data_IF_047152005494
#
_entry.id   IF_047152005494
#
_cell.length_a   1.000
_cell.length_b   1.000
_cell.length_c   1.000
_cell.angle_alpha   90.00
_cell.angle_beta   90.00
_cell.angle_gamma   90.00
#
_symmetry.space_group_name_H-M   'P 1'
#
loop_
_entity.id
_entity.type
_entity.pdbx_description
1 polymer ?
#
# COMPACT_ATOMS: atom_id res chain seq x y z
N UNK A 1 68.77 -12.05 18.87
CA UNK A 1 67.74 -11.69 17.76
C UNK A 1 65.80 -11.48 18.70
N UNK A 2 65.70 -10.30 18.38
CA UNK A 2 64.42 -9.24 18.98
C UNK A 2 63.31 -9.76 18.23
N UNK A 3 62.22 -10.73 18.81
CA UNK A 3 61.12 -11.11 17.67
C UNK A 3 60.23 -9.25 18.14
N UNK A 4 59.39 -8.97 17.01
CA UNK A 4 59.12 -7.86 16.78
C UNK A 4 57.68 -8.30 16.79
N UNK A 5 56.46 -8.08 18.25
CA UNK A 5 55.58 -8.68 17.95
C UNK A 5 54.49 -7.44 17.29
N UNK A 6 54.29 -7.62 15.89
CA UNK A 6 53.14 -7.17 15.40
C UNK A 6 51.66 -6.78 15.71
N UNK A 7 51.54 -5.67 16.96
CA UNK A 7 50.07 -5.30 17.62
C UNK A 7 49.15 -5.02 15.86
N UNK A 8 48.46 -6.58 15.45
CA UNK A 8 47.01 -5.73 14.71
C UNK A 8 46.02 -5.12 15.59
N UNK A 9 45.77 -3.79 15.32
CA UNK A 9 44.83 -3.15 15.89
C UNK A 9 43.26 -3.85 14.98
N UNK A 10 42.36 -3.46 15.99
CA UNK A 10 41.08 -3.81 15.90
C UNK A 10 40.79 -3.34 13.92
N UNK A 11 39.88 -4.36 12.88
CA UNK A 11 39.98 -4.28 11.71
C UNK A 11 38.67 -3.15 12.04
N UNK A 12 38.35 -2.04 10.96
CA UNK A 12 37.44 -0.80 11.54
C UNK A 12 36.30 -1.87 11.42
N UNK A 13 34.95 -1.95 11.83
CA UNK A 13 34.28 -2.93 12.06
C UNK A 13 33.14 -2.00 10.51
N UNK A 14 32.92 -3.49 9.63
CA UNK A 14 32.43 -2.70 8.26
C UNK A 14 30.74 -2.17 8.56
N UNK A 15 30.43 -1.08 8.52
CA UNK A 15 29.18 -0.03 8.68
C UNK A 15 28.23 -0.86 8.07
N UNK A 16 27.30 -1.87 8.61
CA UNK A 16 26.26 -2.77 8.12
C UNK A 16 25.35 -1.61 7.78
N UNK A 17 24.86 -2.23 6.55
CA UNK A 17 23.36 -1.71 5.84
C UNK A 17 22.73 -0.99 6.86
N UNK A 18 22.24 0.17 7.59
CA UNK A 18 21.51 0.66 8.78
C UNK A 18 22.06 1.07 9.89
N UNK A 19 21.46 1.61 10.75
CA UNK A 19 22.00 2.38 12.21
C UNK A 19 21.68 4.01 11.94
N UNK A 20 22.31 4.50 13.15
CA UNK A 20 22.51 5.84 13.05
C UNK A 20 24.20 6.62 11.84
N UNK A 21 24.94 6.03 11.59
CA UNK A 21 25.53 6.23 10.58
C UNK A 21 25.15 6.42 9.11
N UNK A 22 24.43 5.52 8.67
CA UNK A 22 24.20 5.11 7.57
C UNK A 22 22.21 5.68 7.22
N UNK A 23 21.27 6.13 7.98
CA UNK A 23 20.35 6.49 7.41
C UNK A 23 20.27 8.33 7.85
N UNK A 24 20.60 9.10 6.95
CA UNK A 24 20.18 10.11 7.66
C UNK A 24 19.15 11.10 8.84
N UNK A 25 19.83 12.38 9.70
CA UNK A 25 18.89 12.68 10.93
C UNK A 25 18.65 13.26 10.15
N UNK A 26 17.51 14.06 9.46
CA UNK A 26 17.13 15.21 8.72
C UNK A 26 15.42 15.66 9.22
N UNK A 27 15.46 16.97 9.50
CA UNK A 27 14.18 17.22 10.09
C UNK A 27 13.09 16.78 9.47
N UNK A 28 12.04 16.29 9.25
CA UNK A 28 10.69 15.92 8.65
C UNK A 28 9.45 16.63 9.13
N UNK A 29 8.43 16.65 8.44
CA UNK A 29 7.44 17.63 9.22
C UNK A 29 5.99 16.71 8.81
N UNK A 30 4.92 16.18 10.07
CA UNK A 30 3.92 15.42 9.79
C UNK A 30 2.86 15.87 9.67
N UNK A 31 1.98 15.42 8.86
CA UNK A 31 0.46 15.28 8.50
C UNK A 31 0.25 17.01 9.98
N UNK A 32 0.32 16.70 10.69
CA UNK A 32 -0.28 17.11 12.14
C UNK A 32 0.56 18.61 12.15
N UNK A 33 1.99 19.30 11.75
CA UNK A 33 3.04 19.96 11.87
C UNK A 33 3.90 20.17 13.04
N UNK A 34 4.12 18.64 13.22
CA UNK A 34 5.14 18.40 14.36
C UNK A 34 6.39 18.05 13.71
N UNK A 35 7.60 18.74 14.18
CA UNK A 35 8.81 18.34 13.22
C UNK A 35 9.35 17.09 13.83
N UNK A 36 10.07 16.02 13.42
CA UNK A 36 10.64 14.69 13.66
C UNK A 36 11.95 14.45 13.33
N UNK A 37 12.72 14.35 13.76
CA UNK A 37 14.07 13.62 13.06
C UNK A 37 13.91 12.29 12.68
N UNK A 38 14.35 12.24 11.31
CA UNK A 38 14.16 10.41 10.80
C UNK A 38 14.56 9.67 11.21
N UNK A 39 16.07 9.82 11.56
CA UNK A 39 16.70 8.47 12.87
C UNK A 39 16.01 9.18 13.94
N UNK A 40 16.67 9.85 14.33
CA UNK A 40 16.31 9.50 15.62
C UNK A 40 14.93 9.69 16.58
N UNK A 41 13.81 9.88 15.76
CA UNK A 41 12.53 10.42 16.50
C UNK A 41 11.49 8.89 15.47
N UNK A 42 11.88 8.07 14.33
CA UNK A 42 10.80 7.58 13.23
C UNK A 42 11.93 6.13 13.45
N UNK A 43 12.95 5.98 13.24
CA UNK A 43 13.90 4.46 12.61
C UNK A 43 14.31 4.80 14.05
N UNK A 44 15.57 4.69 14.98
CA UNK A 44 15.57 4.50 16.17
C UNK A 44 15.00 3.43 17.85
N UNK A 45 15.64 2.32 17.46
CA UNK A 45 15.15 1.02 18.27
C UNK A 45 13.51 0.97 17.45
N UNK A 46 13.02 0.95 16.45
CA UNK A 46 11.38 0.70 16.27
C UNK A 46 11.68 -0.35 14.98
N UNK A 47 10.40 -0.84 15.13
CA UNK A 47 10.01 -1.57 13.86
C UNK A 47 9.04 -0.43 12.84
N UNK A 48 9.52 -0.49 11.66
CA UNK A 48 9.00 0.56 11.10
C UNK A 48 8.51 -0.16 9.66
N UNK A 49 7.43 0.14 9.23
CA UNK A 49 6.81 -0.08 7.43
C UNK A 49 7.15 1.50 6.70
N UNK A 50 7.33 1.70 5.88
CA UNK A 50 7.69 2.67 5.49
C UNK A 50 7.42 2.84 3.55
N UNK A 51 6.54 3.86 3.08
CA UNK A 51 6.64 3.83 1.41
C UNK A 51 6.76 5.28 1.51
N UNK A 52 7.03 5.53 -0.11
CA UNK A 52 6.91 6.84 -0.78
C UNK A 52 5.89 7.18 -1.15
N UNK A 53 5.12 8.41 -0.78
CA UNK A 53 3.76 8.65 -2.22
C UNK A 53 3.95 9.80 -2.47
N UNK A 54 2.86 10.60 -3.25
CA UNK A 54 2.27 11.77 -3.43
C UNK A 54 0.84 11.68 -3.65
N UNK A 55 0.56 12.89 -3.34
CA UNK A 55 -1.16 13.16 -2.60
C UNK A 55 -1.83 13.06 -4.16
N UNK A 56 -1.22 13.80 -5.70
CA UNK A 56 -1.15 14.17 -6.69
C UNK A 56 -1.49 12.97 -7.38
N UNK A 57 -0.78 11.75 -7.37
CA UNK A 57 -0.82 10.20 -7.92
C UNK A 57 -2.10 9.91 -9.00
N UNK A 58 -1.94 9.58 -9.97
CA UNK A 58 -2.81 8.77 -10.86
C UNK A 58 -2.63 7.53 -11.06
N UNK A 59 -1.27 6.94 -10.40
CA UNK A 59 -1.08 5.61 -10.56
C UNK A 59 -1.71 5.18 -9.32
N UNK A 60 -0.43 4.40 -8.82
CA UNK A 60 -0.53 3.59 -7.37
C UNK A 60 -0.65 3.97 -6.40
N UNK A 61 -0.42 4.97 -6.04
CA UNK A 61 -0.31 5.47 -4.41
C UNK A 61 -1.61 5.62 -3.84
N UNK A 62 -2.77 5.85 -4.53
CA UNK A 62 -4.33 5.64 -4.40
C UNK A 62 -4.12 3.83 -3.47
N UNK A 63 -4.06 3.00 -4.63
CA UNK A 63 -3.84 1.22 -4.00
C UNK A 63 -3.06 1.29 -3.24
N UNK A 64 -1.92 1.45 -2.75
CA UNK A 64 -1.06 1.42 -2.00
C UNK A 64 -1.64 1.70 -0.64
N UNK A 65 -2.08 3.10 -0.49
CA UNK A 65 -2.49 3.76 0.67
C UNK A 65 -3.80 3.28 1.20
N UNK A 66 -4.95 2.43 0.03
CA UNK A 66 -5.49 1.72 0.21
C UNK A 66 -5.48 0.60 1.20
N UNK A 67 -4.69 -0.25 0.17
CA UNK A 67 -4.13 -1.49 0.63
C UNK A 67 -3.46 -1.72 2.16
N UNK A 68 -2.57 -0.50 2.37
CA UNK A 68 -1.67 -0.37 3.70
C UNK A 68 -2.59 -0.10 5.02
N UNK A 69 -3.57 0.59 4.60
CA UNK A 69 -4.99 0.96 5.68
C UNK A 69 -5.92 -0.64 6.12
N UNK A 70 -6.23 -1.30 4.83
CA UNK A 70 -6.27 -2.75 5.35
C UNK A 70 -5.08 -3.61 6.17
N UNK A 71 -3.73 -3.09 5.53
CA UNK A 71 -2.94 -3.85 6.54
C UNK A 71 -2.93 -3.48 8.43
N UNK A 72 -3.09 -1.67 8.24
CA UNK A 72 -2.97 -1.52 9.64
C UNK A 72 -4.44 -1.99 10.39
N UNK A 73 -5.43 -1.86 9.83
CA UNK A 73 -6.51 -2.78 10.47
C UNK A 73 -6.92 -4.01 10.97
N UNK A 74 -5.68 -4.91 9.78
CA UNK A 74 -5.83 -6.38 10.08
C UNK A 74 -4.29 -6.46 11.75
N UNK A 75 -3.48 -5.41 11.91
CA UNK A 75 -2.17 -5.37 12.60
C UNK A 75 -3.26 -4.78 14.16
N UNK A 76 -4.10 -4.13 14.23
CA UNK A 76 -4.34 -3.51 14.89
C UNK A 76 -4.04 -2.78 16.07
N UNK A 77 -4.20 -3.11 17.19
CA UNK A 77 -3.22 -2.47 18.50
C UNK A 77 -1.53 -2.09 18.31
N UNK A 78 -1.29 -2.69 16.93
CA UNK A 78 0.21 -3.07 17.37
C UNK A 78 0.35 -1.66 16.40
N UNK A 79 0.28 -1.55 15.33
CA UNK A 79 0.47 -0.15 15.22
C UNK A 79 0.35 1.17 15.61
N UNK A 80 1.63 2.18 16.08
CA UNK A 80 1.36 3.33 16.97
C UNK A 80 2.35 2.71 18.33
N UNK A 81 2.29 1.39 18.61
CA UNK A 81 3.04 0.81 19.93
C UNK A 81 4.18 0.50 19.48
N UNK A 82 4.39 -0.81 18.59
CA UNK A 82 5.63 -1.29 18.43
C UNK A 82 6.09 -1.58 16.97
N UNK A 83 4.81 -1.16 16.22
CA UNK A 83 4.82 -0.91 14.76
C UNK A 83 4.33 0.13 14.64
N UNK A 84 5.39 0.82 13.40
CA UNK A 84 5.14 2.75 13.03
C UNK A 84 5.69 2.25 11.72
N UNK A 85 4.06 3.03 11.16
CA UNK A 85 3.65 3.33 9.59
C UNK A 85 4.24 4.81 8.92
N UNK A 86 5.38 4.91 8.33
CA UNK A 86 5.28 6.33 7.88
C UNK A 86 5.42 6.12 5.92
N UNK A 87 4.55 7.00 5.48
CA UNK A 87 4.59 7.45 4.56
C UNK A 87 5.13 8.58 3.99
N UNK A 88 6.42 8.86 3.42
CA UNK A 88 7.08 10.12 3.45
C UNK A 88 6.41 10.33 1.45
N UNK A 89 6.26 11.86 1.45
CA UNK A 89 5.96 12.48 0.20
C UNK A 89 7.26 12.55 -0.52
N UNK A 90 6.87 12.68 -2.25
CA UNK A 90 8.30 12.83 -2.62
C UNK A 90 7.85 13.88 -3.46
N UNK A 91 6.94 14.98 -3.53
CA UNK A 91 6.26 15.81 -3.71
C UNK A 91 6.03 17.09 -2.75
N UNK A 92 6.92 17.51 -2.14
CA UNK A 92 6.83 18.44 -1.28
C UNK A 92 6.41 19.69 -1.19
N UNK A 93 6.91 20.22 -2.48
CA UNK A 93 6.21 21.58 -3.12
C UNK A 93 4.74 21.33 -3.27
N UNK A 94 3.71 20.71 -3.14
CA UNK A 94 2.48 20.10 -3.08
C UNK A 94 1.78 19.70 -1.91
N UNK A 95 2.64 18.78 -1.26
CA UNK A 95 2.08 17.88 -0.38
C UNK A 95 2.58 18.69 1.19
N UNK A 96 1.75 19.79 1.72
CA UNK A 96 2.23 20.37 3.05
C UNK A 96 1.25 19.60 3.98
N UNK A 97 1.42 19.70 4.91
CA UNK A 97 0.90 18.63 5.95
C UNK A 97 -0.27 18.79 6.01
N UNK A 98 -1.10 20.01 5.73
CA UNK A 98 -2.86 20.07 5.68
C UNK A 98 -3.23 18.66 4.45
N UNK A 99 -2.39 19.22 3.02
CA UNK A 99 -2.97 18.10 2.60
C UNK A 99 -2.78 16.68 2.40
N UNK A 100 -1.31 16.44 3.25
CA UNK A 100 -1.32 15.05 3.65
C UNK A 100 -2.16 14.31 4.59
N UNK A 101 -2.76 15.25 5.91
CA UNK A 101 -3.45 14.88 6.73
C UNK A 101 -5.04 14.80 5.87
N UNK A 102 -5.86 15.89 5.01
CA UNK A 102 -6.65 15.42 4.09
C UNK A 102 -6.50 13.87 3.41
N UNK A 103 -5.23 13.83 2.97
CA UNK A 103 -5.31 12.53 2.01
C UNK A 103 -5.24 11.80 2.84
N UNK A 104 -4.84 11.47 4.16
CA UNK A 104 -4.43 10.09 5.14
C UNK A 104 -6.22 9.54 5.09
N UNK A 105 -7.22 10.96 5.53
CA UNK A 105 -8.60 11.26 6.23
C UNK A 105 -9.55 10.19 4.83
N UNK A 106 -8.90 10.67 3.89
CA UNK A 106 -9.55 9.94 2.75
C UNK A 106 -9.60 8.37 2.64
N UNK A 107 -8.65 8.27 3.36
CA UNK A 107 -7.77 6.42 3.08
C UNK A 107 -8.55 5.75 4.46
N UNK A 108 -9.35 6.19 5.29
CA UNK A 108 -9.16 6.03 7.09
C UNK A 108 -8.27 5.39 7.28
N UNK A 109 -7.11 6.13 7.51
CA UNK A 109 -6.14 6.24 8.10
C UNK A 109 -6.61 6.14 9.93
N UNK A 110 -5.70 4.98 10.65
CA UNK A 110 -5.96 5.09 12.21
C UNK A 110 -4.64 5.45 12.77
N UNK A 111 -4.67 6.08 13.76
CA UNK A 111 -3.85 6.45 14.44
C UNK A 111 -2.53 5.54 14.46
N UNK A 112 -1.48 6.31 14.71
CA UNK A 112 0.50 5.28 14.55
C UNK A 112 0.36 4.89 12.84
N UNK A 113 0.00 5.94 12.28
CA UNK A 113 0.79 6.43 11.14
C UNK A 113 0.97 7.43 10.57
N UNK A 114 1.87 7.77 9.94
CA UNK A 114 2.25 9.31 9.85
C UNK A 114 2.68 9.45 8.52
N UNK A 115 2.33 10.17 8.28
CA UNK A 115 2.50 11.15 6.75
C UNK A 115 3.02 12.33 6.95
N UNK A 116 4.41 12.17 6.18
CA UNK A 116 5.45 13.12 6.36
C UNK A 116 5.76 13.53 4.75
N UNK A 117 6.55 15.05 5.29
CA UNK A 117 7.07 15.93 4.26
C UNK A 117 8.19 16.47 4.76
N UNK A 118 8.82 17.69 3.95
CA UNK A 118 10.33 17.77 4.44
C UNK A 118 10.63 18.36 2.73
N UNK A 119 11.95 18.92 3.00
CA UNK A 119 12.80 19.77 2.10
C UNK A 119 13.34 18.62 1.10
N UNK A 120 12.89 19.19 0.04
CA UNK A 120 13.07 17.39 -1.21
C UNK A 120 14.19 17.17 -1.07
N UNK A 121 15.39 17.81 -0.78
CA UNK A 121 16.86 17.00 -0.68
C UNK A 121 17.09 16.04 -0.19
N UNK A 122 16.57 16.27 1.37
CA UNK A 122 16.32 15.33 2.36
C UNK A 122 15.53 14.17 2.12
N UNK A 123 14.43 14.30 1.35
CA UNK A 123 13.59 13.23 1.07
C UNK A 123 14.12 12.75 0.10
N UNK A 124 15.01 12.99 -0.61
CA UNK A 124 15.99 11.98 -1.97
C UNK A 124 17.49 11.64 -1.28
N UNK A 125 17.45 11.69 -0.23
CA UNK A 125 18.54 11.32 0.58
C UNK A 125 17.70 9.91 1.36
N UNK A 126 17.21 10.29 1.99
CA UNK A 126 16.21 9.08 2.25
C UNK A 126 15.47 8.02 1.96
N UNK A 127 15.41 9.00 0.77
CA UNK A 127 14.68 7.49 -0.43
C UNK A 127 15.81 6.89 -1.21
N UNK A 128 16.83 7.27 -1.03
CA UNK A 128 18.28 6.45 -1.77
C UNK A 128 18.47 5.38 -0.56
N UNK A 129 18.56 5.94 0.33
CA UNK A 129 19.30 4.91 1.96
C UNK A 129 18.34 3.83 2.20
N UNK A 130 16.84 4.53 1.89
CA UNK A 130 15.94 3.03 2.10
C UNK A 130 15.88 2.24 0.53
N UNK A 131 16.57 2.42 -0.55
CA UNK A 131 16.38 1.62 -1.61
C UNK A 131 15.29 1.88 -1.90
N UNK A 132 14.40 3.20 -1.94
CA UNK A 132 13.18 3.01 -2.39
C UNK A 132 13.04 4.04 -3.36
N UNK A 133 14.05 4.59 -4.44
CA UNK A 133 14.19 5.65 -5.26
C UNK A 133 14.00 5.01 -6.29
N UNK A 134 13.19 5.50 -7.41
CA UNK A 134 13.32 4.71 -8.69
C UNK A 134 14.68 5.09 -9.54
N UNK A 135 15.18 4.01 -10.07
CA UNK A 135 16.65 4.05 -10.80
C UNK A 135 16.63 5.27 -12.14
N UNK A 136 15.24 5.93 -12.55
CA UNK A 136 15.20 7.04 -13.20
C UNK A 136 14.85 8.57 -12.18
N UNK A 137 16.26 9.24 -12.05
CA UNK A 137 15.84 10.80 -11.78
C UNK A 137 15.01 11.55 -13.04
N UNK A 138 14.14 10.32 -13.07
CA UNK A 138 13.08 10.74 -13.78
C UNK A 138 12.60 12.44 -13.07
N UNK A 139 12.35 13.22 -13.97
CA UNK A 139 11.97 14.80 -13.91
C UNK A 139 9.94 14.43 -13.55
N UNK A 140 9.67 13.55 -14.05
CA UNK A 140 8.02 12.97 -13.62
C UNK A 140 8.11 11.81 -12.23
N UNK A 141 7.81 12.11 -12.10
CA UNK A 141 6.47 11.35 -10.27
C UNK A 141 6.31 9.81 -11.21
N UNK A 142 5.65 10.08 -12.15
CA UNK A 142 4.88 8.83 -12.90
C UNK A 142 5.80 7.28 -12.88
N UNK A 143 6.89 7.54 -12.50
CA UNK A 143 7.98 6.05 -12.97
C UNK A 143 7.96 5.69 -11.22
N UNK A 144 7.30 6.18 -10.08
CA UNK A 144 7.23 5.62 -8.94
C UNK A 144 6.74 4.20 -9.19
N UNK A 145 7.76 3.30 -8.10
CA UNK A 145 7.08 2.02 -8.09
C UNK A 145 6.45 1.84 -6.63
N UNK A 146 5.38 0.94 -6.19
CA UNK A 146 4.61 0.43 -5.26
C UNK A 146 5.36 -0.23 -4.24
N UNK A 147 6.15 0.07 -3.86
CA UNK A 147 7.59 -0.14 -3.20
C UNK A 147 7.56 0.19 -1.42
N UNK A 148 7.33 -1.30 -0.40
CA UNK A 148 7.44 -0.56 0.85
C UNK A 148 8.54 -1.23 1.52
N UNK A 149 9.41 -0.69 2.35
CA UNK A 149 10.26 -1.01 3.21
C UNK A 149 9.74 -1.35 4.22
N UNK A 150 10.30 -2.82 5.34
CA UNK A 150 9.85 -2.99 6.00
C UNK A 150 11.07 -3.36 7.36
N UNK A 151 11.68 -2.73 8.17
CA UNK A 151 12.64 -2.32 8.83
C UNK A 151 12.73 -2.76 10.12
N UNK A 152 13.81 -3.53 10.88
CA UNK A 152 13.88 -3.60 12.78
C UNK A 152 14.72 -3.12 12.89
N UNK A 153 15.10 -1.46 13.17
CA UNK A 153 16.24 -0.93 13.25
C UNK A 153 17.02 -1.59 14.59
N UNK A 154 16.47 -2.23 15.67
CA UNK A 154 17.43 -2.24 16.77
C UNK A 154 18.06 -3.79 16.12
N UNK A 155 17.91 -4.63 14.88
CA UNK A 155 18.64 -6.06 14.56
C UNK A 155 19.02 -5.42 13.56
N UNK A 156 18.85 -4.20 12.72
CA UNK A 156 19.63 -3.91 11.68
C UNK A 156 19.10 -4.74 10.26
N UNK A 157 17.72 -5.52 10.44
CA UNK A 157 17.31 -6.21 9.18
C UNK A 157 16.01 -5.32 8.97
N UNK A 158 16.14 -5.40 7.26
CA UNK A 158 15.36 -4.40 6.55
C UNK A 158 15.02 -5.29 5.09
N UNK A 159 13.90 -5.08 4.84
CA UNK A 159 12.97 -6.28 3.69
C UNK A 159 12.58 -5.33 3.08
N UNK A 160 12.55 -5.37 1.71
CA UNK A 160 12.10 -4.30 0.57
C UNK A 160 10.63 -5.89 0.20
N UNK A 161 9.39 -4.82 0.35
CA UNK A 161 8.43 -5.76 -0.49
C UNK A 161 7.47 -4.95 -0.89
N UNK A 162 5.97 -5.48 -1.83
CA UNK A 162 5.26 -4.47 -2.32
C UNK A 162 3.97 -3.67 -1.29
N UNK A 163 4.07 -2.52 -1.38
CA UNK A 163 3.18 -2.06 -0.97
C UNK A 163 1.37 -2.75 -1.36
N UNK A 164 1.31 -3.13 -2.38
CA UNK A 164 0.20 -3.63 -3.03
C UNK A 164 -0.18 -4.76 -3.00
N UNK A 165 0.55 -5.51 -2.69
CA UNK A 165 -0.03 -7.24 -2.27
C UNK A 165 -1.08 -7.58 -1.58
N UNK A 166 -1.44 -8.75 -1.61
CA UNK A 166 -2.65 -9.10 -0.70
C UNK A 166 -2.48 -8.53 1.02
N UNK A 167 -3.34 -7.81 1.34
CA UNK A 167 -3.16 -7.58 2.68
C UNK A 167 -3.44 -8.28 4.17
N UNK A 168 -3.27 -9.58 3.92
CA UNK A 168 -3.37 -10.59 5.02
C UNK A 168 -2.23 -11.41 4.82
N UNK A 169 -1.71 -11.51 3.27
CA UNK A 169 0.01 -11.60 3.07
C UNK A 169 0.72 -10.88 3.67
N UNK A 170 0.47 -9.62 3.24
CA UNK A 170 1.50 -8.42 3.43
C UNK A 170 1.51 -8.26 5.08
N UNK A 171 0.13 -8.35 5.91
CA UNK A 171 0.31 -8.47 7.41
C UNK A 171 1.22 -9.47 7.87
N UNK A 172 0.80 -10.83 7.53
CA UNK A 172 1.72 -12.48 7.58
C UNK A 172 3.12 -11.94 7.99
N UNK A 173 3.58 -11.72 6.64
CA UNK A 173 4.91 -11.24 6.28
C UNK A 173 5.42 -9.94 7.43
N UNK A 174 4.97 -8.79 7.56
CA UNK A 174 5.28 -7.78 8.62
C UNK A 174 5.21 -8.65 10.12
N UNK A 175 4.18 -9.36 10.44
CA UNK A 175 4.56 -10.20 11.98
C UNK A 175 5.17 -11.08 11.97
N UNK A 176 5.72 -11.90 11.16
CA UNK A 176 6.92 -13.06 10.85
C UNK A 176 8.11 -12.05 10.84
N UNK A 177 8.41 -11.26 10.42
CA UNK A 177 9.61 -10.14 9.85
C UNK A 177 9.71 -9.72 11.20
N UNK A 178 8.86 -9.07 12.15
CA UNK A 178 8.81 -8.59 13.49
C UNK A 178 9.21 -9.72 14.47
N UNK A 179 8.58 -10.63 14.35
CA UNK A 179 8.16 -11.28 15.88
C UNK A 179 8.50 -12.88 15.35
N UNK A 180 9.47 -12.82 14.44
CA UNK A 180 10.17 -14.03 14.37
C UNK A 180 8.93 -15.48 13.69
N UNK A 181 9.27 -16.37 13.07
CA UNK A 181 8.89 -17.63 12.79
C UNK A 181 8.16 -18.69 13.72
N UNK A 182 7.67 -17.85 14.68
CA UNK A 182 6.69 -18.34 16.10
C UNK A 182 5.23 -18.37 15.70
N UNK A 183 5.01 -18.00 14.03
CA UNK A 183 4.10 -18.34 13.48
C UNK A 183 3.75 -20.16 13.82
N UNK A 184 2.06 -20.21 14.38
CA UNK A 184 1.22 -21.60 13.95
C UNK A 184 1.43 -22.21 12.80
N UNK A 185 1.89 -23.35 12.73
CA UNK A 185 1.90 -23.76 11.25
C UNK A 185 0.95 -23.48 10.53
N UNK A 186 1.07 -22.92 9.53
CA UNK A 186 -0.12 -22.70 8.27
C UNK A 186 -0.86 -24.39 8.16
N UNK A 187 -2.12 -24.33 7.72
CA UNK A 187 -2.52 -25.96 7.49
C UNK A 187 -1.72 -26.29 6.51
N UNK A 188 -1.41 -27.36 6.47
CA UNK A 188 -0.58 -28.35 5.77
C UNK A 188 -0.90 -28.44 4.52
N UNK A 189 -0.24 -28.30 3.04
CA UNK A 189 -1.13 -27.81 1.36
C UNK A 189 -1.74 -29.34 1.50
N UNK A 190 -1.69 -30.41 2.39
CA UNK A 190 -2.73 -31.67 1.89
C UNK A 190 -3.92 -31.74 3.02
N UNK A 191 -4.07 -30.45 3.43
CA UNK A 191 -5.75 -29.96 4.02
C UNK A 191 -6.46 -28.63 2.85
N UNK A 192 -5.70 -27.70 2.34
CA UNK A 192 -6.30 -27.37 1.40
C UNK A 192 -6.96 -28.17 0.20
N UNK A 193 -8.11 -27.57 0.33
CA UNK A 193 -9.14 -28.37 -0.62
C UNK A 193 -8.33 -28.19 -2.06
N UNK A 194 -8.80 -28.64 -3.42
CA UNK A 194 -8.58 -28.59 -4.45
C UNK A 194 -8.65 -27.63 -5.24
N UNK A 195 -6.87 -26.42 -5.37
CA UNK A 195 -7.21 -25.31 -5.61
C UNK A 195 -8.15 -24.99 -7.23
N UNK A 196 -9.19 -24.47 -6.70
CA UNK A 196 -10.19 -24.08 -7.73
C UNK A 196 -9.59 -23.03 -8.83
N UNK A 197 -9.14 -23.28 -9.98
CA UNK A 197 -9.02 -22.25 -10.63
C UNK A 197 -9.46 -21.13 -10.51
N UNK A 198 -9.11 -19.71 -10.07
CA UNK A 198 -9.42 -18.13 -9.66
C UNK A 198 -9.40 -17.84 -11.11
N UNK A 199 -10.57 -17.34 -11.97
CA UNK A 199 -11.00 -17.11 -12.81
C UNK A 199 -10.27 -15.34 -13.28
N UNK A 200 -9.55 -15.43 -14.43
CA UNK A 200 -8.84 -13.94 -14.56
C UNK A 200 -9.65 -13.03 -13.65
N UNK A 201 -11.06 -12.52 -13.87
CA UNK A 201 -11.60 -11.35 -13.60
C UNK A 201 -11.87 -11.29 -12.11
N UNK A 202 -12.04 -12.60 -11.28
CA UNK A 202 -11.84 -12.82 -9.70
C UNK A 202 -10.74 -12.33 -9.35
N UNK A 203 -9.14 -12.76 -9.56
CA UNK A 203 -8.18 -12.48 -9.34
C UNK A 203 -7.63 -10.73 -9.48
N UNK A 204 -8.15 -10.52 -10.58
CA UNK A 204 -8.19 -9.08 -10.85
C UNK A 204 -9.01 -8.43 -9.69
N UNK A 205 -9.94 -8.20 -10.06
CA UNK A 205 -10.66 -7.97 -8.49
C UNK A 205 -10.42 -8.35 -7.17
N UNK A 206 -10.24 -9.52 -6.57
CA UNK A 206 -9.82 -9.54 -5.32
C UNK A 206 -8.00 -8.58 -5.07
N UNK A 207 -7.31 -8.84 -6.36
CA UNK A 207 -6.17 -8.26 -6.27
C UNK A 207 -5.94 -6.71 -6.36
N UNK A 208 -6.72 -6.26 -6.84
CA UNK A 208 -6.78 -4.59 -7.75
C UNK A 208 -8.19 -4.01 -6.98
N UNK A 209 -8.85 -4.38 -6.95
CA UNK A 209 -10.16 -3.30 -6.76
C UNK A 209 -10.83 -3.50 -5.36
N UNK A 210 -10.57 -5.07 -4.78
CA UNK A 210 -11.05 -4.17 -3.29
C UNK A 210 -10.17 -3.93 -2.17
N UNK A 211 -9.56 -3.54 -2.70
CA UNK A 211 -8.62 -2.29 -1.49
C UNK A 211 -9.92 -1.32 -1.69
N UNK A 212 -10.44 -0.63 -2.46
CA UNK A 212 -11.17 0.89 -2.57
C UNK A 212 -12.41 -0.25 -2.74
N UNK A 213 -12.97 -1.22 -2.94
CA UNK A 213 -14.28 -1.28 -4.09
C UNK A 213 -14.97 -2.56 -3.08
N UNK A 214 -16.46 -2.48 -3.17
CA UNK A 214 -17.16 -3.92 -2.52
C UNK A 214 -18.13 -4.17 -3.49
N UNK A 215 -18.53 -5.61 -3.65
CA UNK A 215 -19.88 -6.05 -4.18
C UNK A 215 -21.03 -5.93 -3.03
N UNK A 216 -21.67 -5.33 -2.75
CA UNK A 216 -22.89 -5.52 -2.60
C UNK A 216 -22.67 -5.65 -0.68
N UNK A 217 -21.79 -5.12 -0.14
CA UNK A 217 -21.39 -4.46 1.06
C UNK A 217 -21.22 -3.04 1.58
N UNK A 218 -21.42 -2.24 0.51
CA UNK A 218 -21.52 -0.76 0.84
C UNK A 218 -20.50 -0.13 0.16
N UNK A 219 -20.45 1.42 0.18
CA UNK A 219 -19.28 2.14 -0.10
C UNK A 219 -17.67 1.57 1.43
N UNK A 220 -16.63 1.92 0.20
CA UNK A 220 -15.26 2.27 0.75
C UNK A 220 -14.40 3.28 0.36
N UNK A 221 -13.38 3.20 0.40
CA UNK A 221 -12.83 4.16 -0.52
C UNK A 221 -13.93 5.18 -1.85
N UNK A 222 -13.92 4.16 -2.71
CA UNK A 222 -14.84 3.83 -3.64
C UNK A 222 -16.41 3.29 -3.68
N UNK A 223 -16.58 3.56 -4.87
CA UNK A 223 -18.37 3.01 -4.65
C UNK A 223 -18.67 1.41 -4.41
N UNK A 224 -19.10 1.04 -3.97
CA UNK A 224 -19.79 -0.29 -4.40
C UNK A 224 -20.46 -0.37 -5.52
N UNK A 225 -19.59 -1.89 -5.84
CA UNK A 225 -20.16 -1.97 -7.40
C UNK A 225 -21.36 -3.04 -7.74
N UNK A 226 -22.02 -3.38 -7.00
CA UNK A 226 -23.71 -3.74 -7.31
C UNK A 226 -24.41 -3.63 -8.53
N UNK A 227 -24.70 -4.40 -9.42
CA UNK A 227 -25.35 -3.99 -10.58
C UNK A 227 -24.30 -2.88 -10.65
N UNK A 228 -23.42 -2.34 -11.18
CA UNK A 228 -22.66 -1.24 -11.73
C UNK A 228 -22.82 -1.66 -13.33
N UNK A 229 -22.32 -3.31 -13.83
CA UNK A 229 -22.10 -3.59 -15.22
C UNK A 229 -23.75 -3.56 -15.71
N UNK A 230 -24.81 -3.15 -15.09
CA UNK A 230 -26.72 -2.74 -15.45
C UNK A 230 -26.59 -1.36 -15.30
N UNK A 231 -25.84 -0.73 -14.04
CA UNK A 231 -26.24 0.54 -13.56
C UNK A 231 -25.43 2.02 -15.05
N UNK A 232 -24.62 1.50 -15.47
CA UNK A 232 -24.11 2.21 -16.76
C UNK A 232 -23.90 1.19 -17.81
N UNK A 233 -23.51 2.13 -18.63
CA UNK A 233 -23.26 1.66 -20.22
C UNK A 233 -21.93 0.67 -20.25
N UNK A 234 -21.94 -0.21 -20.81
CA UNK A 234 -21.01 -0.95 -21.08
C UNK A 234 -19.69 -1.19 -21.47
N UNK A 235 -19.84 0.04 -22.61
CA UNK A 235 -18.12 0.82 -23.36
C UNK A 235 -17.72 1.44 -22.81
N UNK A 236 -18.94 2.99 -22.14
CA UNK A 236 -18.41 3.83 -20.84
C UNK A 236 -17.29 2.97 -19.73
N UNK A 237 -17.87 2.01 -19.25
CA UNK A 237 -17.28 1.43 -17.97
C UNK A 237 -16.39 0.83 -18.27
N UNK A 238 -15.77 -0.26 -19.64
CA UNK A 238 -15.13 -0.75 -19.95
C UNK A 238 -13.80 0.47 -20.21
N UNK A 239 -13.98 1.74 -20.85
CA UNK A 239 -13.17 2.76 -21.10
C UNK A 239 -12.96 3.14 -19.30
N UNK A 240 -13.95 3.49 -18.71
CA UNK A 240 -13.83 4.19 -17.60
C UNK A 240 -12.63 3.05 -16.77
N UNK A 241 -12.93 1.91 -16.59
CA UNK A 241 -12.14 0.77 -15.76
C UNK A 241 -10.49 0.93 -16.49
N UNK A 242 -10.42 1.18 -17.65
CA UNK A 242 -9.39 0.80 -18.53
C UNK A 242 -8.42 2.06 -18.46
N UNK A 243 -8.81 3.09 -18.13
CA UNK A 243 -8.27 4.44 -18.24
C UNK A 243 -8.70 5.58 -17.48
N UNK A 244 -9.34 5.52 -15.85
CA UNK A 244 -10.20 6.50 -15.37
C UNK A 244 -9.15 7.54 -15.44
N UNK A 245 -8.15 7.99 -15.06
CA UNK A 245 -7.56 9.06 -15.17
C UNK A 245 -7.82 9.75 -16.72
N UNK A 246 -7.98 9.23 -17.63
CA UNK A 246 -8.13 9.84 -19.09
C UNK A 246 -9.43 10.04 -19.21
N UNK A 247 -10.50 9.73 -18.62
CA UNK A 247 -11.91 10.11 -18.67
C UNK A 247 -11.89 11.07 -17.87
N UNK A 248 -11.55 11.27 -16.20
CA UNK A 248 -11.55 11.98 -15.50
C UNK A 248 -10.84 13.16 -16.48
N UNK A 249 -9.95 13.70 -17.12
CA UNK A 249 -9.27 14.20 -17.65
C UNK A 249 -10.03 15.13 -18.91
N UNK A 250 -10.74 14.07 -19.30
CA UNK A 250 -11.52 14.89 -20.50
C UNK A 250 -12.71 15.17 -19.76
N UNK A 251 -13.06 15.58 -18.98
CA UNK A 251 -14.36 16.00 -18.32
C UNK A 251 -15.75 15.73 -18.25
N UNK A 252 -15.45 14.43 -18.32
CA UNK A 252 -16.36 13.30 -18.23
C UNK A 252 -17.63 13.33 -17.15
N UNK A 253 -18.53 13.56 -17.42
CA UNK A 253 -19.60 14.08 -16.23
C UNK A 253 -19.66 13.03 -15.49
N UNK A 254 -20.14 11.39 -15.49
CA UNK A 254 -20.41 10.67 -14.90
C UNK A 254 -18.73 10.68 -13.78
N UNK A 255 -17.50 10.78 -14.47
CA UNK A 255 -16.12 10.19 -13.79
C UNK A 255 -15.99 11.51 -12.59
N UNK A 256 -16.63 12.71 -13.01
CA UNK A 256 -16.44 14.23 -12.52
C UNK A 256 -17.71 13.84 -10.87
N UNK A 257 -18.64 13.41 -11.56
CA UNK A 257 -19.89 13.67 -10.12
C UNK A 257 -18.90 12.21 -9.58
N UNK A 258 -18.69 10.90 -10.11
CA UNK A 258 -18.11 10.16 -8.94
C UNK A 258 -17.33 10.88 -8.03
N UNK A 259 -15.90 11.48 -8.93
CA UNK A 259 -14.48 11.79 -7.90
C UNK A 259 -15.34 13.01 -7.04
N UNK A 260 -15.67 13.83 -7.25
CA UNK A 260 -16.60 14.81 -6.59
C UNK A 260 -17.50 14.06 -5.22
N UNK A 261 -18.03 12.96 -5.17
CA UNK A 261 -18.68 12.03 -4.44
C UNK A 261 -17.99 11.25 -3.52
N UNK A 262 -16.61 10.83 -3.91
CA UNK A 262 -16.08 9.94 -3.04
C UNK A 262 -14.18 11.06 -2.81
N UNK A 263 -14.64 11.88 -2.18
CA UNK A 263 -13.69 12.62 -1.40
C UNK A 263 -12.48 13.15 -2.35
N UNK A 264 -12.74 13.54 -3.59
CA UNK A 264 -11.36 13.35 -4.81
C UNK A 264 -10.78 12.36 -4.94
N UNK A 265 -10.69 11.12 -4.65
CA UNK A 265 -9.86 10.38 -4.51
C UNK A 265 -10.04 9.89 -6.11
N UNK A 266 -8.94 9.91 -6.70
CA UNK A 266 -8.74 8.93 -8.22
C UNK A 266 -8.67 7.74 -8.26
N UNK A 267 -9.40 7.02 -8.89
CA UNK A 267 -9.38 5.48 -9.50
C UNK A 267 -7.76 5.76 -9.57
N UNK A 268 -7.04 5.17 -9.71
CA UNK A 268 -5.98 4.47 -10.15
C UNK A 268 -5.83 4.03 -11.44
N UNK A 269 -4.64 4.65 -12.55
CA UNK A 269 -5.05 3.48 -13.64
C UNK A 269 -3.92 2.10 -13.47
N UNK A 270 -4.21 1.05 -13.57
CA UNK A 270 -3.87 0.11 -13.22
C UNK A 270 -3.64 -0.64 -14.52
N UNK A 271 -3.16 0.29 -15.35
CA UNK A 271 -2.67 -0.54 -16.74
C UNK A 271 -3.55 -1.71 -17.16
N UNK A 272 -4.95 -2.28 -16.94
CA UNK A 272 -5.78 -3.33 -17.44
C UNK A 272 -5.34 -3.49 -18.79
N UNK A 273 -5.48 -4.42 -19.15
CA UNK A 273 -5.36 -4.78 -20.79
C UNK A 273 -6.99 -4.73 -21.47
N UNK A 274 -7.10 -4.95 -22.49
CA UNK A 274 -8.28 -4.93 -22.78
C UNK A 274 -9.31 -6.21 -22.41
N UNK A 275 -8.20 -7.30 -22.61
CA UNK A 275 -8.95 -8.69 -22.19
C UNK A 275 -8.86 -8.72 -20.61
N UNK A 276 -8.12 -8.38 -20.16
CA UNK A 276 -9.16 -8.00 -18.59
C UNK A 276 -9.85 -7.75 -17.78
N UNK A 277 -10.30 -6.47 -18.88
CA UNK A 277 -11.34 -5.61 -18.17
C UNK A 277 -12.53 -6.48 -18.70
N UNK A 278 -12.32 -7.28 -20.38
CA UNK A 278 -13.35 -8.44 -20.60
C UNK A 278 -13.28 -9.85 -19.44
N UNK A 279 -12.50 -9.46 -18.97
CA UNK A 279 -12.52 -10.74 -17.55
C UNK A 279 -13.20 -9.84 -16.51
N UNK A 280 -12.83 -9.23 -16.24
CA UNK A 280 -13.52 -7.73 -14.71
C UNK A 280 -14.99 -8.19 -15.33
N UNK A 281 -15.47 -7.39 -16.13
CA UNK A 281 -17.01 -6.77 -15.96
C UNK A 281 -17.88 -7.89 -15.81
N UNK A 282 -17.37 -9.69 -16.50
CA UNK A 282 -18.29 -10.70 -16.53
C UNK A 282 -18.57 -11.15 -15.15
N UNK A 283 -17.14 -11.04 -14.11
CA UNK A 283 -17.06 -11.36 -13.12
C UNK A 283 -18.36 -10.31 -12.17
N UNK A 284 -17.54 -9.50 -11.91
CA UNK A 284 -18.62 -8.65 -11.36
C UNK A 284 -20.53 -8.29 -11.73
N UNK A 285 -20.43 -8.64 -13.03
CA UNK A 285 -22.48 -9.37 -13.31
C UNK A 285 -22.62 -10.16 -12.75
N UNK A 286 -21.65 -11.72 -12.17
CA UNK A 286 -21.58 -12.68 -12.03
C UNK A 286 -21.98 -12.23 -10.60
N UNK A 287 -20.67 -12.06 -9.85
CA UNK A 287 -21.03 -11.77 -8.35
C UNK A 287 -22.44 -10.68 -8.02
N UNK A 288 -22.81 -9.78 -8.88
CA UNK A 288 -23.98 -9.21 -8.55
C UNK A 288 -25.44 -10.24 -8.50
N UNK A 289 -25.07 -11.25 -9.74
CA UNK A 289 -26.30 -11.55 -9.65
C UNK A 289 -26.78 -13.14 -8.37
N UNK A 290 -25.54 -13.47 -8.16
CA UNK A 290 -24.94 -14.55 -6.91
C UNK A 290 -25.75 -13.99 -5.80
N UNK A 291 -25.72 -12.67 -5.35
CA UNK A 291 -26.23 -11.86 -3.95
C UNK A 291 -27.72 -11.53 -4.15
N UNK A 292 -27.92 -11.23 -5.64
CA UNK A 292 -29.55 -11.15 -5.56
C UNK A 292 -30.01 -12.77 -5.93
N UNK A 293 -29.31 -13.96 -5.67
CA UNK A 293 -29.79 -15.18 -6.07
C UNK A 293 -30.52 -15.39 -4.19
N UNK A 294 -31.75 -15.74 -4.18
CA UNK A 294 -32.26 -15.89 -2.65
C UNK A 294 -31.29 -17.27 -2.40
N UNK A 295 -30.94 -17.28 -1.13
CA UNK A 295 -30.66 -18.87 -0.47
C UNK A 295 -31.45 -19.98 -0.58
N UNK A 296 -30.35 -21.14 -1.23
CA UNK A 296 -31.61 -22.19 -1.35
C UNK A 296 -31.82 -22.71 -0.34
N UNK A 297 -33.34 -22.47 -0.03
CA UNK A 297 -34.42 -23.04 0.73
C UNK A 297 -33.88 -24.43 1.17
N UNK A 298 -33.64 -24.86 2.37
CA UNK A 298 -33.66 -26.10 3.09
C UNK A 298 -32.13 -27.37 2.18
N UNK A 299 -31.10 -26.82 3.36
CA UNK A 299 -30.52 -27.91 3.55
C UNK A 299 -30.84 -28.74 4.95
N UNK A 300 -31.37 -29.55 4.98
CA UNK A 300 -31.49 -30.34 6.36
C UNK A 300 -30.64 -30.29 7.18
N UNK A 301 -30.73 -29.76 9.02
CA UNK A 301 -29.64 -30.03 9.66
C UNK A 301 -29.68 -31.50 9.83
N UNK A 302 -28.31 -32.54 9.96
CA UNK A 302 -28.13 -33.49 9.94
C UNK A 302 -27.91 -33.40 11.74
N UNK A 303 -28.98 -34.08 12.34
CA UNK A 303 -29.39 -34.34 13.30
C UNK A 303 -28.11 -35.38 14.30
#
# INVERSE_FOLDING_TARGET
MAIAAVMLGPAPAMAGVGGSGYFPNVPLTTQDGKVVHFYDDLLKGKSVVINLIYTQCSGSCPLETARLSQVQRLLGDRVGKDIFFYSISIDPAHDTPETLKAYAAKFHVQPGWLFLTGKKEDIKRISKQLGLSSVTDAASLDGHQPALMIGKEATNEWMRNSAVDNPQFLAMTILHFFDGYNAKPVQSYADMGPLHGVGRGEYLFKSRCTACHTIGKGDRVGPDLLNVTRLRDRAWLARYVAAPDRVLAEGDPIAMKLFARYRNVRMPNLRLSTEDVDALLPYMEQQSQDIARPAPKGSPSAQ
#
